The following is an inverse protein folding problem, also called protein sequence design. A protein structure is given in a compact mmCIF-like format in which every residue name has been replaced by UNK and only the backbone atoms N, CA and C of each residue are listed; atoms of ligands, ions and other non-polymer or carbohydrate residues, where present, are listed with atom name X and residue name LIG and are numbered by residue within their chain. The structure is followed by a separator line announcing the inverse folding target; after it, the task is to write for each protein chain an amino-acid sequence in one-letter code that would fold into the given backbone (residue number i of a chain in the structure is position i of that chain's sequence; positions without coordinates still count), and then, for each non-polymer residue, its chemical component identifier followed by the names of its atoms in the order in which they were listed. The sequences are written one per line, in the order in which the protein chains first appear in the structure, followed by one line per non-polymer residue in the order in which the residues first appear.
data_IF_999259334811
#
_entry.id   IF_999259334811
#
_cell.length_a   1.000
_cell.length_b   1.000
_cell.length_c   1.000
_cell.angle_alpha   90.00
_cell.angle_beta   90.00
_cell.angle_gamma   90.00
#
_symmetry.space_group_name_H-M   'P 1'
#
loop_
_entity.id
_entity.type
_entity.pdbx_description
1 polymer ?
#
# COMPACT_ATOMS: atom_id res chain seq x y z
N UNK A 1 15.52 -20.54 0.79
CA UNK A 1 14.58 -18.66 0.69
C UNK A 1 13.58 -18.64 1.75
N UNK A 2 13.65 -17.48 2.60
CA UNK A 2 12.41 -17.43 3.74
C UNK A 2 11.62 -17.17 3.02
N UNK A 3 9.93 -17.45 3.49
CA UNK A 3 8.71 -16.85 2.83
C UNK A 3 9.07 -15.14 2.28
N UNK A 4 9.57 -14.19 3.52
CA UNK A 4 9.74 -12.76 3.54
C UNK A 4 10.35 -12.53 2.14
N UNK A 5 11.71 -13.03 1.99
CA UNK A 5 12.22 -12.78 0.49
C UNK A 5 11.29 -13.31 -0.99
N UNK A 6 10.53 -14.51 -0.27
CA UNK A 6 9.53 -14.53 -2.01
C UNK A 6 8.66 -13.08 -1.97
N UNK A 7 8.01 -12.69 -0.99
CA UNK A 7 7.00 -11.59 -0.70
C UNK A 7 7.77 -10.56 -1.43
N UNK A 8 9.17 -10.41 -0.77
CA UNK A 8 9.85 -9.24 -1.61
C UNK A 8 10.43 -9.14 -2.59
N UNK A 9 10.65 -10.08 -3.49
CA UNK A 9 10.45 -10.65 -4.82
C UNK A 9 9.43 -10.27 -5.47
N UNK A 10 8.47 -10.69 -5.05
CA UNK A 10 7.28 -10.36 -5.66
C UNK A 10 6.92 -8.73 -5.60
N UNK A 11 7.10 -7.98 -4.40
CA UNK A 11 6.89 -6.95 -4.67
C UNK A 11 7.41 -5.61 -5.18
N UNK A 12 9.09 -6.05 -5.61
CA UNK A 12 10.15 -5.68 -6.34
C UNK A 12 9.37 -5.42 -7.77
N UNK A 13 9.02 -6.66 -8.11
CA UNK A 13 8.35 -6.85 -9.24
C UNK A 13 6.95 -6.11 -9.84
N UNK A 14 6.48 -5.85 -8.65
CA UNK A 14 5.02 -5.05 -8.90
C UNK A 14 5.25 -3.67 -8.72
N UNK A 15 6.31 -3.20 -7.94
CA UNK A 15 6.32 -2.17 -7.68
C UNK A 15 6.98 -1.04 -8.76
N UNK A 16 7.96 -2.26 -9.47
CA UNK A 16 8.19 -1.51 -10.58
C UNK A 16 7.44 -1.58 -11.72
N UNK A 17 6.32 -2.56 -12.08
CA UNK A 17 5.99 -2.77 -13.24
C UNK A 17 4.69 -1.61 -12.92
N UNK A 18 4.50 -1.34 -11.65
CA UNK A 18 3.58 0.13 -11.87
C UNK A 18 4.07 0.91 -11.79
N UNK A 19 5.48 1.43 -11.14
CA UNK A 19 6.00 2.38 -11.93
C UNK A 19 6.00 2.90 -13.32
N UNK A 20 6.86 1.59 -13.88
CA UNK A 20 6.70 1.58 -15.12
C UNK A 20 5.69 1.87 -15.88
N UNK A 21 4.47 1.69 -15.33
CA UNK A 21 2.80 1.78 -15.74
C UNK A 21 2.33 3.29 -15.77
N UNK A 22 2.56 3.95 -14.48
CA UNK A 22 2.72 5.60 -14.70
C UNK A 22 3.02 6.54 -15.11
N UNK A 23 4.51 5.76 -15.96
CA UNK A 23 4.91 6.96 -17.05
C UNK A 23 4.48 6.73 -18.15
N UNK A 24 4.01 5.96 -18.55
CA UNK A 24 3.70 5.55 -19.70
C UNK A 24 2.25 5.77 -20.14
N UNK A 25 1.32 5.56 -18.95
CA UNK A 25 -0.34 5.76 -19.14
C UNK A 25 -0.96 6.88 -18.89
N UNK A 26 -2.26 7.43 -18.93
CA UNK A 26 -2.88 8.52 -18.74
C UNK A 26 -2.87 8.99 -17.01
N UNK A 27 -3.42 10.17 -16.77
CA UNK A 27 -3.02 10.77 -15.62
C UNK A 27 -3.60 10.08 -14.94
N UNK A 28 -5.04 9.28 -15.06
CA UNK A 28 -6.13 9.23 -13.59
C UNK A 28 -5.46 7.55 -13.12
N UNK A 29 -4.38 7.20 -14.20
CA UNK A 29 -3.14 6.21 -13.22
C UNK A 29 -2.37 6.21 -12.83
N UNK A 30 -1.81 7.19 -12.79
CA UNK A 30 -0.73 7.82 -11.98
C UNK A 30 -0.63 8.07 -10.68
N UNK A 31 -1.62 8.13 -10.11
CA UNK A 31 -2.00 8.30 -8.36
C UNK A 31 -1.90 6.67 -7.87
N UNK A 32 -2.68 6.20 -8.31
CA UNK A 32 -3.10 4.53 -8.59
C UNK A 32 -1.45 3.79 -8.29
N UNK A 33 -0.59 4.22 -9.30
CA UNK A 33 0.77 3.14 -10.28
C UNK A 33 1.77 3.99 -8.65
N UNK A 34 1.68 5.09 -8.30
CA UNK A 34 2.71 5.68 -7.52
C UNK A 34 2.40 5.34 -6.00
N UNK A 35 1.41 5.12 -5.66
CA UNK A 35 0.73 4.73 -4.26
C UNK A 35 1.15 2.90 -4.17
N UNK A 36 1.38 2.14 -5.51
CA UNK A 36 1.46 0.86 -5.67
C UNK A 36 3.00 0.88 -5.36
N UNK A 37 3.75 2.11 -5.69
CA UNK A 37 5.31 2.14 -6.00
C UNK A 37 5.98 1.92 -4.98
N UNK A 38 5.18 3.04 -3.75
CA UNK A 38 5.35 3.43 -2.24
C UNK A 38 5.06 2.52 -1.69
N UNK A 39 4.50 1.58 -1.83
CA UNK A 39 4.47 0.07 -0.41
C UNK A 39 5.49 -0.19 -0.82
N UNK A 40 5.89 -0.57 -2.00
CA UNK A 40 7.54 -1.28 -2.27
C UNK A 40 8.53 -0.91 -1.12
N UNK A 41 8.56 0.88 -1.48
CA UNK A 41 9.37 1.73 -0.52
C UNK A 41 9.31 1.58 1.11
N UNK A 42 8.11 1.85 1.25
CA UNK A 42 7.24 2.76 2.91
C UNK A 42 7.32 0.89 3.73
N UNK A 43 6.69 -0.07 2.81
CA UNK A 43 6.52 -1.27 3.64
C UNK A 43 7.09 -2.55 3.64
N UNK A 44 7.99 -2.48 2.17
CA UNK A 44 8.73 -4.25 1.64
C UNK A 44 9.88 -4.26 1.88
N UNK A 45 10.78 -2.58 1.75
CA UNK A 45 12.12 -2.69 1.85
C UNK A 45 12.63 -2.96 3.48
N UNK A 46 11.91 -1.56 4.15
CA UNK A 46 12.05 -2.00 5.69
C UNK A 46 12.06 -3.34 6.28
N UNK A 47 10.93 -3.90 5.76
CA UNK A 47 11.11 -5.07 6.50
C UNK A 47 11.99 -6.23 5.78
N UNK A 48 12.08 -6.44 4.60
CA UNK A 48 13.39 -7.36 3.39
C UNK A 48 14.68 -7.08 4.22
N UNK A 49 14.90 -5.82 4.39
CA UNK A 49 16.43 -5.73 4.51
C UNK A 49 16.53 -5.05 5.70
N UNK A 50 16.75 -6.50 7.11
CA UNK A 50 17.27 -5.70 8.17
C UNK A 50 18.59 -5.09 8.04
N UNK A 51 19.59 -5.85 7.28
CA UNK A 51 20.72 -4.66 7.27
C UNK A 51 21.09 -4.05 6.51
N UNK A 52 19.76 -3.24 5.99
CA UNK A 52 20.09 -1.40 5.41
C UNK A 52 20.59 -0.41 6.42
N UNK A 53 21.85 -0.18 5.98
CA UNK A 53 22.57 1.07 6.63
C UNK A 53 21.60 1.95 7.41
N UNK A 54 21.48 2.16 8.60
CA UNK A 54 20.34 3.02 9.33
C UNK A 54 18.87 2.63 9.86
N UNK A 55 18.43 1.37 9.14
CA UNK A 55 16.78 0.41 9.52
C UNK A 55 17.04 0.44 11.28
N UNK A 56 18.15 0.51 11.72
CA UNK A 56 17.85 0.58 13.24
C UNK A 56 17.68 1.68 13.66
N UNK A 57 17.69 2.53 13.08
CA UNK A 57 17.06 4.59 13.18
C UNK A 57 15.68 4.20 13.62
N UNK A 58 15.16 4.98 14.61
CA UNK A 58 13.88 5.17 15.09
C UNK A 58 13.02 6.02 13.99
N UNK A 59 13.91 7.60 13.77
CA UNK A 59 13.40 7.64 12.48
C UNK A 59 13.08 7.58 11.29
N UNK A 60 13.96 6.51 10.78
CA UNK A 60 13.84 5.68 9.50
C UNK A 60 12.94 4.55 9.53
N UNK A 61 12.61 4.22 10.79
CA UNK A 61 11.26 3.03 11.27
C UNK A 61 9.89 4.34 11.09
N UNK A 62 9.66 5.25 11.67
CA UNK A 62 9.02 6.14 11.82
C UNK A 62 8.67 6.79 10.06
N UNK A 63 9.71 7.04 9.67
CA UNK A 63 9.38 7.79 7.73
C UNK A 63 8.86 5.99 6.92
N UNK A 64 9.28 4.79 7.39
CA UNK A 64 8.96 3.99 6.59
C UNK A 64 7.33 3.43 6.68
N UNK A 65 7.22 3.97 8.16
CA UNK A 65 5.60 3.81 8.39
C UNK A 65 5.00 4.80 7.78
N UNK A 66 5.02 5.72 7.98
CA UNK A 66 4.66 7.68 7.65
C UNK A 66 4.36 7.02 5.60
N UNK A 67 5.48 6.66 5.25
CA UNK A 67 5.38 6.27 3.36
C UNK A 67 4.48 5.29 3.08
N UNK A 68 4.51 4.34 4.14
CA UNK A 68 3.42 3.14 3.87
C UNK A 68 1.69 4.02 4.28
N UNK A 69 1.80 4.71 4.90
CA UNK A 69 0.40 5.53 5.00
C UNK A 69 -0.01 6.57 3.94
N UNK A 70 0.86 7.01 3.60
CA UNK A 70 0.81 7.91 1.90
C UNK A 70 0.89 7.12 0.95
N UNK A 71 1.61 6.22 0.87
CA UNK A 71 0.72 4.91 -0.49
C UNK A 71 -0.24 4.68 0.00
N UNK A 72 -1.21 4.72 0.76
CA UNK A 72 -2.32 3.96 0.74
C UNK A 72 -3.30 5.01 0.25
N UNK A 73 -3.22 6.40 1.38
CA UNK A 73 -3.54 7.86 0.65
C UNK A 73 -3.75 7.52 -0.42
N UNK A 74 -2.39 8.07 -1.46
CA UNK A 74 -2.31 8.51 -2.62
C UNK A 74 -2.96 7.33 -3.30
N UNK A 75 -2.64 5.84 -3.26
CA UNK A 75 -3.63 5.29 -3.82
C UNK A 75 -5.29 5.50 -3.73
N UNK A 76 -6.02 5.82 -2.57
CA UNK A 76 -7.21 5.80 -2.14
C UNK A 76 -8.00 7.56 -3.20
N UNK A 77 -7.10 8.36 -3.27
CA UNK A 77 -7.08 9.51 -3.99
C UNK A 77 -7.11 9.10 -5.30
N UNK A 78 -6.45 8.31 -6.16
CA UNK A 78 -6.23 8.02 -7.36
C UNK A 78 -7.56 7.12 -7.59
N UNK A 79 -8.27 6.24 -6.83
CA UNK A 79 -9.42 5.65 -7.20
C UNK A 79 -10.56 6.57 -6.73
N UNK A 80 -10.77 8.26 -6.17
CA UNK A 80 -11.67 8.87 -6.11
C UNK A 80 -11.70 9.47 -7.45
N UNK A 81 -10.47 10.16 -7.89
CA UNK A 81 -10.50 10.92 -9.19
C UNK A 81 -10.78 9.91 -10.21
N UNK A 82 -10.52 8.62 -10.44
CA UNK A 82 -10.86 7.56 -11.79
C UNK A 82 -12.63 7.20 -11.14
N UNK A 83 -12.89 7.34 -10.31
CA UNK A 83 -14.17 7.61 -10.03
C UNK A 83 -14.55 8.35 -10.59
N UNK A 84 -14.65 9.51 -10.37
CA UNK A 84 -15.41 10.95 -10.81
C UNK A 84 -15.05 11.23 -12.48
N UNK A 85 -13.42 10.45 -12.94
CA UNK A 85 -13.52 10.56 -14.25
C UNK A 85 -14.57 9.72 -15.52
N UNK A 86 -14.97 8.32 -14.86
CA UNK A 86 -15.72 7.46 -14.82
C UNK A 86 -16.77 8.01 -15.30
N UNK A 87 -17.67 8.89 -14.64
CA UNK A 87 -18.59 9.60 -14.25
C UNK A 87 -19.09 11.01 -15.31
N UNK A 88 -17.79 11.55 -15.49
CA UNK A 88 -17.64 12.95 -16.01
C UNK A 88 -16.81 13.19 -17.60
N UNK A 89 -16.21 11.89 -17.01
CA UNK A 89 -15.03 12.23 -18.66
C UNK A 89 -13.83 13.36 -18.60
N UNK A 90 -13.72 13.78 -17.32
CA UNK A 90 -13.34 15.26 -16.99
C UNK A 90 -11.95 14.63 -15.79
N UNK A 91 -10.62 15.12 -16.61
CA UNK A 91 -9.87 14.85 -15.61
C UNK A 91 -8.96 15.79 -15.03
N UNK A 92 -8.75 16.56 -14.29
CA UNK A 92 -8.11 17.95 -13.97
C UNK A 92 -6.89 17.54 -13.07
N UNK A 93 -5.62 18.71 -13.81
CA UNK A 93 -4.46 18.49 -13.82
C UNK A 93 -3.67 17.85 -14.06
N UNK A 94 -2.30 17.52 -13.56
CA UNK A 94 -1.29 17.20 -14.73
C UNK A 94 -0.29 16.12 -13.83
N UNK A 95 0.22 14.72 -14.23
CA UNK A 95 0.61 14.35 -13.68
C UNK A 95 2.33 14.38 -12.95
N UNK A 96 2.91 15.73 -13.44
CA UNK A 96 3.49 16.19 -12.50
C UNK A 96 3.30 16.93 -11.30
N UNK A 97 2.01 17.21 -11.28
CA UNK A 97 1.40 17.64 -9.69
C UNK A 97 1.29 16.59 -8.70
N UNK A 98 1.14 15.05 -9.20
CA UNK A 98 0.89 14.02 -8.68
C UNK A 98 2.32 14.15 -8.06
N UNK A 99 3.03 13.66 -8.84
CA UNK A 99 4.91 13.54 -8.41
C UNK A 99 5.26 14.40 -7.29
N UNK A 100 4.62 15.42 -7.80
CA UNK A 100 5.58 16.75 -6.73
C UNK A 100 4.37 16.87 -5.44
N UNK A 101 3.58 16.76 -5.66
CA UNK A 101 2.14 17.06 -4.68
C UNK A 101 3.16 15.32 -3.53
N UNK A 102 2.92 14.35 -4.05
CA UNK A 102 3.61 13.52 -3.37
C UNK A 102 4.97 13.26 -2.75
N UNK A 103 6.03 14.09 -3.49
CA UNK A 103 7.28 14.49 -2.87
C UNK A 103 7.53 15.23 -2.09
N UNK A 104 6.65 16.33 -2.41
CA UNK A 104 6.41 17.44 -1.07
C UNK A 104 5.88 16.93 0.45
N UNK A 105 4.84 16.37 -0.09
CA UNK A 105 4.58 15.63 1.59
C UNK A 105 5.36 14.84 2.21
N UNK A 106 6.30 13.84 1.47
CA UNK A 106 6.74 12.68 1.63
C UNK A 106 8.21 13.60 2.39
N UNK A 107 8.79 14.64 2.08
CA UNK A 107 9.95 15.49 2.43
C UNK A 107 9.15 16.21 3.25
N UNK A 108 7.96 16.99 3.70
CA UNK A 108 7.64 17.48 4.69
C UNK A 108 7.52 16.60 6.07
N UNK A 109 6.74 15.26 5.41
CA UNK A 109 7.34 14.54 6.49
C UNK A 109 8.55 14.00 7.22
N UNK A 110 9.72 14.28 6.61
CA UNK A 110 10.86 13.65 6.89
C UNK A 110 11.20 15.04 7.30
N UNK A 111 11.38 16.31 7.37
CA UNK A 111 11.51 17.15 7.91
C UNK A 111 10.67 17.43 8.80
N UNK A 112 9.64 17.37 9.45
CA UNK A 112 8.53 17.03 10.87
C UNK A 112 9.57 15.62 11.48
N UNK A 113 9.90 14.57 11.20
CA UNK A 113 10.79 13.69 11.94
C UNK A 113 11.79 14.40 12.06
N UNK A 114 12.72 14.94 11.32
CA UNK A 114 13.83 15.57 12.10
C UNK A 114 13.91 16.78 13.06
N UNK A 115 12.78 17.63 13.17
CA UNK A 115 12.82 18.26 13.90
C UNK A 115 12.07 18.10 15.29
N UNK A 116 11.80 17.04 15.26
CA UNK A 116 11.37 16.45 16.79
C UNK A 116 11.93 15.51 17.04
N UNK A 117 12.20 14.77 18.88
CA UNK A 117 12.72 14.01 19.36
C UNK A 117 12.63 12.86 18.48
N UNK A 118 14.12 12.53 18.84
CA UNK A 118 13.85 10.66 18.28
C UNK A 118 12.91 9.58 18.79
N UNK A 119 11.67 9.40 17.95
CA UNK A 119 10.09 8.45 18.42
C UNK A 119 11.22 7.34 19.53
N UNK A 120 10.70 7.31 20.49
CA UNK A 120 10.47 6.15 21.76
C UNK A 120 10.04 5.24 21.25
N UNK A 121 10.12 3.79 22.17
CA UNK A 121 9.59 2.90 21.57
C UNK A 121 7.74 2.94 21.39
N UNK A 122 7.07 3.67 22.61
CA UNK A 122 5.43 3.97 22.41
C UNK A 122 5.38 4.43 21.24
N UNK A 123 5.98 5.89 20.64
CA UNK A 123 5.53 6.79 19.93
C UNK A 123 5.87 5.66 18.56
N UNK A 124 6.88 4.67 17.95
CA UNK A 124 7.10 4.21 17.06
C UNK A 124 6.10 3.01 17.15
N UNK A 125 5.64 2.43 18.07
CA UNK A 125 4.46 1.42 18.33
C UNK A 125 2.99 2.42 17.84
N UNK A 126 3.15 3.40 17.71
CA UNK A 126 1.31 4.31 17.53
C UNK A 126 1.71 4.75 16.38
N UNK A 127 2.45 4.96 15.57
CA UNK A 127 2.70 5.14 14.46
C UNK A 127 2.43 3.91 13.67
N UNK A 128 2.77 2.67 13.74
CA UNK A 128 2.47 1.57 12.80
C UNK A 128 0.98 1.48 13.41
N UNK A 129 0.28 1.76 14.41
CA UNK A 129 -0.87 1.53 15.16
C UNK A 129 -1.59 2.13 14.52
N UNK A 130 -1.48 3.61 13.93
CA UNK A 130 -2.04 4.35 13.14
C UNK A 130 -2.31 4.13 11.39
N UNK A 131 -0.97 3.69 11.26
CA UNK A 131 -0.73 3.30 9.92
C UNK A 131 -1.46 2.54 9.49
N UNK A 132 -1.53 1.06 10.75
CA UNK A 132 -2.62 -0.18 10.39
C UNK A 132 -3.76 0.11 10.42
N UNK A 133 -4.54 1.11 11.05
CA UNK A 133 -5.56 1.72 11.26
C UNK A 133 -5.96 2.21 9.95
N UNK A 134 -5.43 3.14 9.27
CA UNK A 134 -5.46 3.42 8.07
C UNK A 134 -5.37 2.51 7.09
N UNK A 135 -4.42 1.96 6.59
CA UNK A 135 -4.29 0.88 5.64
C UNK A 135 -6.05 0.09 5.98
N UNK A 136 -6.38 -0.63 6.81
CA UNK A 136 -7.38 -1.50 7.33
C UNK A 136 -8.46 -0.46 6.71
N UNK A 137 -8.79 0.80 6.90
CA UNK A 137 -10.12 1.39 6.58
C UNK A 137 -9.93 2.13 5.26
N UNK A 138 -8.87 2.38 4.77
CA UNK A 138 -8.88 2.82 3.58
C UNK A 138 -8.82 1.28 2.75
N UNK A 139 -8.53 0.50 2.93
CA UNK A 139 -8.88 -0.61 2.00
C UNK A 139 -10.62 -1.08 1.63
N UNK A 140 -10.97 -1.10 3.00
CA UNK A 140 -12.51 -1.49 3.02
C UNK A 140 -12.84 -0.03 2.19
N UNK A 141 -12.41 1.19 2.19
CA UNK A 141 -13.68 2.29 1.38
C UNK A 141 -12.72 2.22 -0.18
N UNK A 142 -11.57 1.66 -0.48
CA UNK A 142 -11.03 1.70 -1.73
C UNK A 142 -12.03 0.30 -2.66
N UNK A 143 -12.10 -1.11 -1.65
CA UNK A 143 -12.99 -2.07 -2.32
C UNK A 143 -14.41 -1.54 -2.38
N UNK A 144 -14.89 -0.61 -1.88
CA UNK A 144 -16.17 -0.16 -2.27
C UNK A 144 -16.49 1.00 -3.54
N UNK A 145 -14.65 1.54 -3.32
CA UNK A 145 -15.03 3.04 -4.31
C UNK A 145 -14.61 2.15 -5.60
N UNK A 146 -14.00 0.71 -5.39
CA UNK A 146 -13.25 0.31 -7.09
C UNK A 146 -14.52 -0.89 -7.44
N UNK A 147 -15.33 -1.16 -6.48
CA UNK A 147 -16.54 -1.90 -7.06
C UNK A 147 -17.74 -0.67 -7.72
N UNK A 148 -17.59 0.05 -6.98
CA UNK A 148 -18.37 1.51 -8.07
C UNK A 148 -17.82 1.89 -9.48
N UNK A 149 -16.93 1.62 -9.48
CA UNK A 149 -15.82 2.02 -10.70
C UNK A 149 -16.00 0.92 -11.93
N UNK A 150 -16.15 -0.42 -11.33
CA UNK A 150 -16.20 -1.36 -11.92
C UNK A 150 -17.48 -1.44 -12.75
N UNK A 151 -18.77 -1.17 -11.67
CA UNK A 151 -19.85 -0.97 -12.25
C UNK A 151 -20.29 -0.33 -13.84
N UNK A 152 -19.54 0.89 -13.54
CA UNK A 152 -19.58 2.20 -14.52
C UNK A 152 -18.53 1.51 -15.70
N UNK A 153 -17.63 1.04 -15.77
CA UNK A 153 -16.87 0.57 -16.68
C UNK A 153 -16.82 -1.32 -17.28
N UNK A 154 -17.42 -2.10 -16.36
CA UNK A 154 -17.31 -3.67 -16.37
C UNK A 154 -17.63 -4.11 -18.14
N UNK A 155 -18.35 -3.16 -19.01
CA UNK A 155 -18.12 -3.44 -20.14
C UNK A 155 -16.94 -3.09 -21.53
N UNK A 156 -16.26 -2.23 -21.15
CA UNK A 156 -14.46 -2.31 -21.52
C UNK A 156 -13.43 -2.96 -21.13
N UNK A 157 -12.55 -2.97 -21.78
CA UNK A 157 -11.64 -4.04 -21.94
C UNK A 157 -10.32 -3.88 -20.56
N UNK A 158 -10.80 -2.83 -19.29
CA UNK A 158 -10.31 -2.65 -18.80
C UNK A 158 -10.65 -3.24 -17.45
N UNK A 159 -12.14 -3.05 -17.37
CA UNK A 159 -13.09 -3.76 -16.57
C UNK A 159 -12.57 -4.66 -15.17
N UNK A 160 -11.88 -6.03 -15.93
CA UNK A 160 -11.37 -7.62 -15.15
C UNK A 160 -10.48 -6.38 -14.55
N UNK A 161 -9.87 -5.40 -14.63
CA UNK A 161 -8.72 -4.63 -14.00
C UNK A 161 -9.19 -4.56 -12.86
N UNK A 162 -9.96 -3.62 -12.37
CA UNK A 162 -10.69 -3.50 -11.57
C UNK A 162 -10.98 -4.23 -10.26
N UNK A 163 -11.44 -5.43 -11.43
CA UNK A 163 -11.71 -6.78 -10.37
C UNK A 163 -10.67 -7.06 -9.85
N UNK A 164 -9.10 -7.41 -10.54
CA UNK A 164 -7.94 -7.33 -9.68
C UNK A 164 -7.79 -6.51 -8.55
N UNK A 165 -8.20 -5.02 -8.47
CA UNK A 165 -7.59 -4.45 -7.65
C UNK A 165 -8.82 -4.78 -6.66
N UNK A 166 -10.04 -5.17 -6.62
CA UNK A 166 -10.71 -5.14 -5.53
C UNK A 166 -10.10 -6.35 -5.01
N UNK A 167 -9.72 -7.70 -5.36
CA UNK A 167 -8.38 -8.66 -4.88
C UNK A 167 -7.69 -8.28 -4.10
N UNK A 168 -6.80 -6.82 -4.84
CA UNK A 168 -5.24 -6.37 -4.17
C UNK A 168 -5.80 -6.17 -2.42
N UNK A 169 -6.91 -4.97 -2.79
CA UNK A 169 -7.58 -4.69 -1.67
C UNK A 169 -8.09 -5.52 -0.71
N UNK A 170 -9.00 -6.51 -0.54
CA UNK A 170 -9.01 -7.25 0.32
C UNK A 170 -7.57 -8.56 0.60
N UNK A 171 -6.80 -8.63 0.25
CA UNK A 171 -5.21 -9.09 0.60
C UNK A 171 -5.00 -8.78 1.47
N UNK A 172 -4.62 -7.36 0.88
CA UNK A 172 -3.83 -6.06 1.61
C UNK A 172 -4.68 -5.74 3.16
N UNK A 173 -6.12 -5.53 3.07
CA UNK A 173 -6.98 -5.87 4.35
C UNK A 173 -6.87 -7.05 5.20
N UNK A 174 -6.61 -8.20 4.97
CA UNK A 174 -6.09 -9.27 5.69
C UNK A 174 -5.04 -9.28 6.03
N UNK A 175 -3.90 -8.67 5.04
CA UNK A 175 -2.53 -8.30 5.92
C UNK A 175 -2.30 -7.07 6.96
N UNK A 176 -2.98 -6.23 6.72
CA UNK A 176 -2.60 -4.88 7.34
C UNK A 176 -3.57 -5.28 8.64
N UNK A 177 -5.39 -5.33 8.62
CA UNK A 177 -5.80 -6.24 9.94
C UNK A 177 -5.29 -6.97 10.28
N UNK A 178 -4.29 -8.33 10.19
CA UNK A 178 -3.65 -8.88 10.91
C UNK A 178 -2.53 -8.73 11.81
N UNK A 179 -1.89 -7.58 11.36
CA UNK A 179 -1.00 -6.68 11.80
C UNK A 179 -1.55 -5.71 13.09
N UNK A 180 -2.75 -5.33 12.89
CA UNK A 180 -3.51 -4.27 13.68
C UNK A 180 -4.05 -5.25 14.59
N UNK A 181 -4.44 -6.51 14.19
CA UNK A 181 -5.00 -7.07 15.12
C UNK A 181 -4.09 -7.93 16.32
N UNK A 182 -2.88 -8.25 15.67
CA UNK A 182 -1.86 -8.30 16.74
C UNK A 182 -1.71 -7.00 17.60
N UNK A 183 -1.38 -6.13 17.32
CA UNK A 183 -0.85 -4.78 17.69
C UNK A 183 -2.06 -4.17 18.42
N UNK A 184 -3.26 -3.81 18.28
CA UNK A 184 -4.09 -3.99 19.50
C UNK A 184 -4.73 -4.66 20.23
N UNK A 185 -4.33 -6.00 20.74
CA UNK A 185 -4.53 -6.94 21.53
C UNK A 185 -3.16 -7.56 22.16
N UNK A 186 -2.35 -6.59 21.92
CA UNK A 186 -0.38 -7.09 22.21
C UNK A 186 -0.33 -8.75 22.45
N UNK A 187 -0.96 -9.55 21.39
CA UNK A 187 -0.27 -10.43 21.42
C UNK A 187 0.68 -11.10 20.84
N UNK A 188 1.86 -10.18 20.26
CA UNK A 188 3.10 -10.59 20.43
C UNK A 188 3.80 -11.14 21.60
N UNK A 189 3.28 -10.00 22.71
CA UNK A 189 3.90 -10.28 24.15
C UNK A 189 3.07 -11.52 24.71
N UNK A 190 1.70 -11.48 24.61
CA UNK A 190 1.15 -12.51 24.73
C UNK A 190 0.67 -13.83 23.94
N UNK A 191 1.92 -14.22 23.29
CA UNK A 191 1.92 -14.83 22.80
C UNK A 191 1.67 -16.92 23.15
N UNK A 192 2.42 -16.34 24.10
CA UNK A 192 2.44 -18.12 25.28
C UNK A 192 1.20 -17.84 25.57
N UNK A 193 0.28 -17.05 26.04
CA UNK A 193 -0.99 -17.29 26.57
C UNK A 193 -2.10 -17.38 25.54
N UNK A 194 -2.26 -16.87 24.35
CA UNK A 194 -2.98 -16.81 23.05
C UNK A 194 -2.24 -17.65 21.80
N UNK A 195 -1.33 -18.46 22.29
CA UNK A 195 -0.84 -18.81 20.91
C UNK A 195 -1.12 -18.96 19.35
N UNK A 196 -2.72 -19.81 19.65
CA UNK A 196 -3.84 -20.13 18.20
C UNK A 196 -3.51 -19.00 17.75
N UNK A 197 -4.43 -18.02 18.32
CA UNK A 197 -4.64 -16.50 17.90
C UNK A 197 -3.65 -15.72 17.15
N UNK A 198 -2.42 -15.61 17.86
CA UNK A 198 -1.34 -15.01 16.99
C UNK A 198 -0.74 -15.77 16.20
N UNK A 199 -0.58 -17.63 16.60
CA UNK A 199 -0.39 -18.15 15.33
C UNK A 199 -1.15 -17.74 13.67
N UNK A 200 -2.56 -17.92 13.88
CA UNK A 200 -3.44 -17.41 12.61
C UNK A 200 -3.45 -16.24 12.32
N UNK A 201 -3.22 -15.29 13.24
CA UNK A 201 -2.83 -13.41 12.75
C UNK A 201 -1.63 -13.62 12.40
N UNK A 202 -0.64 -14.02 12.24
CA UNK A 202 0.69 -13.86 11.61
C UNK A 202 0.94 -14.80 10.33
N UNK A 203 -0.22 -16.23 10.26
CA UNK A 203 -0.30 -17.01 9.03
C UNK A 203 -1.03 -16.15 7.93
N UNK A 204 -2.51 -15.76 8.43
CA UNK A 204 -2.95 -14.96 7.88
C UNK A 204 -2.42 -13.17 6.91
N UNK A 205 -1.06 -12.91 7.80
CA UNK A 205 -0.66 -11.59 7.41
C UNK A 205 0.46 -11.49 6.48
N UNK A 206 1.35 -13.30 6.62
CA UNK A 206 1.58 -13.84 5.64
C UNK A 206 1.25 -14.10 3.99
N UNK A 207 0.09 -14.60 4.29
CA UNK A 207 -1.10 -15.10 3.24
C UNK A 207 -1.28 -13.99 2.36
N UNK A 208 -1.94 -13.40 2.94
CA UNK A 208 -2.50 -11.63 2.83
C UNK A 208 -1.46 -11.01 1.63
N UNK A 209 0.10 -10.82 2.46
CA UNK A 209 0.88 -10.28 1.97
C UNK A 209 1.22 -10.88 0.18
N UNK A 210 1.56 -11.75 0.27
CA UNK A 210 1.89 -12.73 -0.42
C UNK A 210 0.71 -12.89 -1.44
N UNK A 211 -0.26 -13.01 -1.06
CA UNK A 211 -1.34 -12.64 -2.43
C UNK A 211 -2.31 -11.28 -2.93
N UNK A 212 -2.18 -10.69 -2.17
CA UNK A 212 -1.26 -8.98 -2.38
C UNK A 212 -0.91 -8.54 -3.58
N UNK A 213 0.78 -9.00 -3.00
CA UNK A 213 1.85 -8.91 -4.08
C UNK A 213 1.62 -9.64 -5.39
N UNK A 214 1.61 -10.63 -5.46
CA UNK A 214 1.10 -11.52 -6.77
C UNK A 214 0.14 -10.62 -7.66
N UNK A 215 -1.03 -10.41 -6.96
CA UNK A 215 -2.61 -9.81 -7.03
C UNK A 215 -2.07 -8.20 -8.08
N UNK A 216 -1.25 -6.93 -7.17
CA UNK A 216 -0.59 -6.37 -7.84
C UNK A 216 -0.32 -6.43 -8.81
N UNK A 217 0.96 -7.36 -9.16
CA UNK A 217 1.86 -7.48 -9.85
C UNK A 217 0.82 -8.24 -11.37
N UNK A 218 0.15 -9.08 -11.36
CA UNK A 218 -0.48 -9.62 -12.55
C UNK A 218 -1.97 -8.49 -12.86
N UNK A 219 -2.43 -7.94 -11.74
CA UNK A 219 -3.37 -6.54 -12.09
C UNK A 219 -2.72 -5.19 -13.30
N UNK A 220 -1.42 -4.95 -12.95
CA UNK A 220 -0.72 -3.92 -13.32
C UNK A 220 -0.07 -4.51 -15.04
N UNK A 221 0.31 -6.03 -15.19
CA UNK A 221 0.71 -6.54 -16.05
C UNK A 221 -0.75 -6.68 -17.15
N UNK A 222 -1.49 -7.19 -16.70
CA UNK A 222 -3.43 -7.03 -16.90
C UNK A 222 -3.27 -5.51 -18.21
N UNK A 223 -3.33 -4.76 -17.07
CA UNK A 223 -3.91 -3.49 -17.18
C UNK A 223 -3.18 -2.69 -18.50
N UNK A 224 -1.33 -2.96 -18.29
CA UNK A 224 -0.49 -2.89 -19.33
C UNK A 224 -0.73 -3.44 -20.35
N UNK A 225 -1.01 -4.47 -20.43
CA UNK A 225 -1.68 -4.84 -22.09
C UNK A 225 -2.94 -4.43 -22.63
N UNK A 226 -4.14 -4.29 -21.62
CA UNK A 226 -5.28 -3.77 -22.22
C UNK A 226 -5.28 -2.38 -22.54
N UNK A 227 -4.07 -1.71 -22.24
CA UNK A 227 -4.25 -0.12 -22.56
C UNK A 227 -3.36 0.39 -23.51
N UNK A 228 -2.76 -0.51 -24.31
CA UNK A 228 -1.75 -0.32 -25.87
C UNK A 228 -2.47 -1.29 -26.60
#
# INVERSE_FOLDING_TARGET
MTLTLIQAGFWVLAGIVSFYFSLGNARAWTSIAVGFFLVLVGEIIPQAVPFLPGAEIPQVEAMAAIVGTIAIMVMSHGFQEYYVFSRTLELEGSKLNVYIGTLVVIAGSLVFILINPTPGYDTARMIHLVGNTNWVFLSIINIDLIRKIYQNVKGSPIGKGFVGFMAVFFFIFLWKGSQLYIQVYDLDVLAGQYPVRYNISVLVGNIGNLLASVSVGGTFLYLARALR
#
